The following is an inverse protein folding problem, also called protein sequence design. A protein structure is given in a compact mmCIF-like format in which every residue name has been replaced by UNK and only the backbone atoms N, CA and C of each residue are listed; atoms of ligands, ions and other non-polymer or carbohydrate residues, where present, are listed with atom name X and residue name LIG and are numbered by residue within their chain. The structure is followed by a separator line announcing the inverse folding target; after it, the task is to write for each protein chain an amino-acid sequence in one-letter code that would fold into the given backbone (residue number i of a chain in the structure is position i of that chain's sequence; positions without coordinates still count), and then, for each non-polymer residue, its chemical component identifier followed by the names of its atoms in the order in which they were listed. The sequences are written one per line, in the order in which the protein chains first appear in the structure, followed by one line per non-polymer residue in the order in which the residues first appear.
data_IF_925846342719
#
_entry.id   IF_925846342719
#
_cell.length_a   1.000
_cell.length_b   1.000
_cell.length_c   1.000
_cell.angle_alpha   90.00
_cell.angle_beta   90.00
_cell.angle_gamma   90.00
#
_symmetry.space_group_name_H-M   'P 1'
#
loop_
_entity.id
_entity.type
_entity.pdbx_description
1 polymer ?
#
# COMPACT_ATOMS: atom_id res chain seq x y z
N UNK A 1 2.11 8.92 58.25
CA UNK A 1 1.42 10.26 57.55
C UNK A 1 1.67 11.16 56.85
N UNK A 2 1.41 10.88 55.64
CA UNK A 2 0.46 10.66 54.57
C UNK A 2 0.80 11.01 53.27
N UNK A 3 0.40 10.21 51.84
CA UNK A 3 0.45 10.57 51.04
C UNK A 3 1.22 10.77 49.78
N UNK A 4 1.93 10.19 48.96
CA UNK A 4 1.25 9.93 47.54
C UNK A 4 1.57 11.13 46.74
N UNK A 5 2.63 11.08 45.57
CA UNK A 5 2.41 12.08 44.68
C UNK A 5 3.61 10.89 43.64
N UNK A 6 2.56 10.24 43.21
CA UNK A 6 2.91 9.59 41.93
C UNK A 6 2.13 9.69 40.68
N UNK A 7 2.38 10.89 40.45
CA UNK A 7 1.42 11.11 39.03
C UNK A 7 2.14 11.10 37.80
N UNK A 8 1.50 9.94 37.10
CA UNK A 8 1.37 9.63 35.68
C UNK A 8 2.48 9.62 34.90
N UNK A 9 2.92 8.52 34.60
CA UNK A 9 3.83 8.42 33.73
C UNK A 9 3.30 7.10 32.74
N UNK A 10 2.05 7.09 32.31
CA UNK A 10 0.65 6.26 31.95
C UNK A 10 0.53 6.71 30.61
N UNK A 11 0.90 7.48 29.61
CA UNK A 11 0.18 7.90 28.21
C UNK A 11 1.14 7.38 27.35
N UNK A 12 2.22 6.53 27.06
CA UNK A 12 3.25 6.10 26.07
C UNK A 12 2.79 4.84 25.61
N UNK A 13 1.26 4.74 25.89
CA UNK A 13 1.10 2.92 26.06
C UNK A 13 0.22 3.06 24.59
N UNK A 14 -0.26 3.96 23.44
CA UNK A 14 -1.37 4.03 22.72
C UNK A 14 -0.77 3.95 21.38
N UNK A 15 0.25 4.46 21.08
CA UNK A 15 1.14 5.10 20.00
C UNK A 15 1.65 4.29 18.98
N UNK A 16 2.24 3.02 18.84
CA UNK A 16 2.61 1.79 18.70
C UNK A 16 2.00 0.77 18.11
N UNK A 17 0.63 0.86 17.33
CA UNK A 17 0.31 -0.51 17.04
C UNK A 17 -0.02 0.05 15.06
N UNK A 18 0.53 1.31 15.20
CA UNK A 18 0.26 1.68 13.64
C UNK A 18 2.04 2.50 12.92
N UNK A 19 3.34 2.29 13.86
CA UNK A 19 4.52 2.25 13.80
C UNK A 19 5.03 1.64 12.26
N UNK A 20 5.20 0.30 12.63
CA UNK A 20 5.90 -0.43 11.22
C UNK A 20 4.84 -0.78 10.07
N UNK A 21 3.67 -0.27 10.22
CA UNK A 21 2.74 0.07 8.58
C UNK A 21 3.19 1.12 8.51
N UNK A 22 3.50 2.14 8.93
CA UNK A 22 3.47 3.36 8.60
C UNK A 22 4.75 3.50 8.13
N UNK A 23 5.86 3.32 8.79
CA UNK A 23 7.00 2.60 8.46
C UNK A 23 7.47 2.08 7.06
N UNK A 24 6.79 1.15 6.84
CA UNK A 24 6.94 0.30 5.63
C UNK A 24 6.50 1.37 4.34
N UNK A 25 5.57 1.95 4.57
CA UNK A 25 4.88 2.42 3.46
C UNK A 25 6.06 3.48 2.75
N UNK A 26 6.44 4.09 4.19
CA UNK A 26 7.29 5.79 3.85
C UNK A 26 8.55 5.94 3.71
N UNK A 27 9.06 4.76 3.99
CA UNK A 27 10.81 4.53 4.70
C UNK A 27 11.38 3.34 3.30
N UNK A 28 10.45 2.38 3.00
CA UNK A 28 11.02 1.13 2.48
C UNK A 28 10.04 1.14 0.99
N UNK A 29 9.06 2.09 0.66
CA UNK A 29 8.59 2.45 -0.45
C UNK A 29 7.47 1.22 -0.96
N UNK A 30 6.93 0.43 0.29
CA UNK A 30 6.36 -0.55 0.34
C UNK A 30 4.75 -0.28 -0.66
N UNK A 31 4.54 -0.25 -1.75
CA UNK A 31 3.28 0.09 -2.08
C UNK A 31 2.11 -0.94 -1.67
N UNK A 32 2.41 -2.35 -1.36
CA UNK A 32 1.10 -2.76 0.00
C UNK A 32 0.69 -2.17 1.10
N UNK A 33 1.76 -1.49 2.10
CA UNK A 33 1.90 -1.02 3.27
C UNK A 33 0.95 0.27 2.93
N UNK A 34 0.82 1.27 1.96
CA UNK A 34 0.84 2.65 1.27
C UNK A 34 -0.67 2.17 1.19
N UNK A 35 -0.94 1.23 0.51
CA UNK A 35 -2.38 0.66 0.50
C UNK A 35 -3.18 0.26 1.69
N UNK A 36 -2.54 -0.43 2.24
CA UNK A 36 -3.65 -0.99 3.91
C UNK A 36 -4.01 0.65 4.41
N UNK A 37 -2.50 1.30 4.53
CA UNK A 37 -3.09 2.60 5.36
C UNK A 37 -3.86 3.62 4.69
N UNK A 38 -3.87 3.18 3.30
CA UNK A 38 -4.71 4.68 2.95
C UNK A 38 -6.61 3.85 2.85
N UNK A 39 -6.32 2.63 3.20
CA UNK A 39 -7.67 2.02 2.97
C UNK A 39 -8.15 2.63 4.71
N UNK A 40 -7.32 2.48 5.28
CA UNK A 40 -7.62 3.11 7.16
C UNK A 40 -8.18 4.48 7.18
N UNK A 41 -8.22 5.14 5.90
CA UNK A 41 -7.95 6.55 5.65
C UNK A 41 -6.54 7.31 6.10
N UNK A 42 -5.36 6.83 5.99
CA UNK A 42 -4.05 8.30 5.71
C UNK A 42 -4.52 8.37 4.44
N UNK A 43 -4.66 10.21 4.46
CA UNK A 43 -4.24 10.51 3.02
C UNK A 43 -3.01 10.77 2.43
N UNK A 44 -2.11 10.70 3.49
CA UNK A 44 -0.19 10.94 3.13
C UNK A 44 0.11 9.40 1.89
N UNK A 45 -0.60 8.41 3.22
CA UNK A 45 -0.60 6.70 2.52
C UNK A 45 -1.01 6.99 1.38
N UNK A 46 -2.45 7.10 1.23
CA UNK A 46 -2.66 7.59 -0.40
C UNK A 46 -1.90 8.08 -2.00
N UNK A 47 -1.25 9.09 -1.35
CA UNK A 47 -0.94 10.08 -2.26
C UNK A 47 0.57 9.06 -1.97
N UNK A 48 1.08 8.63 -1.24
CA UNK A 48 2.17 7.69 -1.50
C UNK A 48 2.02 6.47 -2.24
N UNK A 49 0.88 6.24 -2.10
CA UNK A 49 0.42 4.46 -2.96
C UNK A 49 0.60 5.11 -4.39
N UNK A 50 0.31 6.16 -4.70
CA UNK A 50 -0.22 6.80 -6.05
C UNK A 50 1.29 7.16 -6.85
N UNK A 51 2.30 7.12 -6.39
CA UNK A 51 3.79 7.73 -6.48
C UNK A 51 4.43 6.26 -6.82
N UNK A 52 4.13 5.79 -5.56
CA UNK A 52 4.76 3.98 -5.85
C UNK A 52 4.02 3.20 -7.09
N UNK A 53 2.75 3.45 -6.98
CA UNK A 53 1.82 2.93 -8.00
C UNK A 53 2.64 3.20 -9.85
N UNK A 54 2.61 4.69 -9.74
CA UNK A 54 3.77 5.06 -10.68
C UNK A 54 4.77 4.86 -11.28
N UNK A 55 5.56 4.73 -10.49
CA UNK A 55 7.24 4.70 -10.90
C UNK A 55 7.11 3.04 -10.82
N UNK A 56 6.20 2.05 -9.69
CA UNK A 56 6.47 0.10 -10.13
C UNK A 56 5.70 -0.02 -11.09
N UNK A 57 4.26 0.09 -11.45
CA UNK A 57 3.74 -0.15 -12.45
C UNK A 57 4.25 0.33 -13.80
N UNK A 58 4.22 1.73 -13.87
CA UNK A 58 4.47 2.26 -15.15
C UNK A 58 5.84 2.10 -15.50
N UNK A 59 6.49 2.68 -15.12
CA UNK A 59 7.90 3.59 -15.38
C UNK A 59 8.81 1.60 -15.65
N UNK A 60 8.77 1.49 -14.34
CA UNK A 60 9.71 -0.16 -13.89
C UNK A 60 8.83 -1.29 -14.58
N UNK A 61 7.90 -0.98 -15.25
CA UNK A 61 6.89 -2.12 -15.46
C UNK A 61 6.67 -3.32 -14.87
N UNK A 62 6.42 -3.22 -13.33
CA UNK A 62 6.17 -4.35 -12.54
C UNK A 62 4.99 -4.79 -12.25
N UNK A 63 4.41 -5.85 -12.98
CA UNK A 63 3.07 -6.44 -12.94
C UNK A 63 2.36 -6.82 -11.48
N UNK A 64 3.43 -6.87 -10.40
CA UNK A 64 2.75 -6.92 -9.41
C UNK A 64 2.40 -5.68 -8.68
N UNK A 65 3.24 -4.53 -9.13
CA UNK A 65 2.70 -3.39 -8.21
C UNK A 65 1.31 -2.73 -9.28
N UNK A 66 1.17 -3.56 -10.34
CA UNK A 66 -0.13 -2.79 -11.38
C UNK A 66 -1.16 -3.52 -10.43
N UNK A 67 -0.80 -4.60 -10.14
CA UNK A 67 -1.73 -5.73 -9.72
C UNK A 67 -2.53 -5.31 -7.90
N UNK A 68 -1.60 -4.32 -7.84
CA UNK A 68 -1.60 -4.19 -6.22
C UNK A 68 -2.66 -2.83 -6.42
N UNK A 69 -2.62 -1.95 -7.07
CA UNK A 69 -3.55 -0.60 -7.24
C UNK A 69 -4.31 -1.07 -8.31
N UNK A 70 -4.71 -1.87 -9.27
CA UNK A 70 -5.50 -2.51 -9.39
C UNK A 70 -6.76 -2.96 -8.77
N UNK A 71 -6.37 -3.92 -7.78
CA UNK A 71 -7.50 -4.54 -6.53
C UNK A 71 -8.17 -3.21 -5.58
N UNK A 72 -7.73 -1.83 -5.61
CA UNK A 72 -8.11 -0.90 -4.67
C UNK A 72 -9.67 -0.37 -5.42
N UNK A 73 -9.70 -0.34 -6.79
CA UNK A 73 -11.61 -0.46 -7.03
C UNK A 73 -13.09 -0.38 -6.03
N UNK A 74 -12.40 -0.89 -4.73
CA UNK A 74 -13.53 -1.10 -3.91
C UNK A 74 -13.25 -1.09 -2.24
N UNK A 75 -12.16 -0.30 -2.48
CA UNK A 75 -11.61 -0.06 -1.18
C UNK A 75 -11.78 1.38 -0.64
N UNK A 76 -11.66 1.54 0.25
CA UNK A 76 -12.31 2.95 1.25
C UNK A 76 -11.24 3.60 0.99
N UNK A 77 -11.37 4.80 0.97
CA UNK A 77 -9.95 6.07 1.34
C UNK A 77 -10.17 6.38 0.12
N UNK A 78 -8.77 7.43 -0.58
CA UNK A 78 -8.51 8.39 -1.37
C UNK A 78 -7.59 7.92 -2.49
N UNK A 79 -7.77 6.06 -2.68
CA UNK A 79 -7.02 5.17 -3.65
C UNK A 79 -6.78 5.72 -4.93
N UNK A 80 -5.58 5.81 -5.58
CA UNK A 80 -5.51 5.91 -7.19
C UNK A 80 -6.45 4.98 -7.85
N UNK A 81 -6.92 6.16 -8.86
CA UNK A 81 -7.80 5.33 -9.96
C UNK A 81 -7.42 3.84 -10.82
N UNK A 82 -8.05 3.10 -10.32
CA UNK A 82 -7.29 1.88 -10.64
C UNK A 82 -7.38 1.55 -11.93
N UNK A 83 -8.66 1.72 -12.93
CA UNK A 83 -8.74 0.88 -13.79
C UNK A 83 -7.20 1.25 -15.05
N UNK A 84 -6.43 2.60 -15.39
CA UNK A 84 -5.55 2.05 -15.35
C UNK A 84 -4.62 0.91 -15.05
N UNK A 85 -3.95 1.10 -14.03
CA UNK A 85 -3.41 -0.09 -13.52
C UNK A 85 -3.65 -1.57 -13.75
N UNK A 86 -4.84 -1.50 -13.59
CA UNK A 86 -5.48 -2.72 -14.34
C UNK A 86 -5.31 -2.99 -15.87
N UNK A 87 -5.70 -2.21 -16.78
CA UNK A 87 -5.08 -2.17 -18.07
C UNK A 87 -3.57 -2.53 -18.26
N UNK A 88 -2.46 -1.79 -17.56
CA UNK A 88 -1.18 -1.37 -17.71
C UNK A 88 -0.74 -3.53 -17.27
N UNK A 89 -1.44 -3.81 -16.21
CA UNK A 89 -1.29 -4.81 -15.56
C UNK A 89 -1.98 -6.20 -16.76
N UNK A 90 -2.68 -6.29 -17.26
CA UNK A 90 -3.15 -6.51 -18.42
C UNK A 90 -2.21 -7.15 -19.85
N UNK A 91 -1.55 -5.85 -19.99
CA UNK A 91 -0.68 -5.45 -20.93
C UNK A 91 0.62 -6.34 -20.92
N UNK A 92 1.02 -5.62 -19.48
CA UNK A 92 2.14 -6.45 -18.94
C UNK A 92 2.51 -7.35 -18.76
N UNK A 93 1.10 -8.29 -18.96
CA UNK A 93 0.67 -10.53 -18.33
C UNK A 93 0.52 -10.92 -19.71
N UNK A 94 0.79 -9.66 -20.40
CA UNK A 94 0.84 -10.72 -22.18
C UNK A 94 1.97 -10.69 -22.53
N UNK A 95 3.07 -10.50 -22.33
CA UNK A 95 4.67 -10.09 -22.59
C UNK A 95 5.03 -11.20 -22.20
N UNK A 96 6.11 -12.29 -23.27
CA UNK A 96 6.65 -13.16 -23.15
C UNK A 96 7.48 -13.45 -21.38
N UNK A 97 7.97 -12.38 -21.45
CA UNK A 97 9.05 -12.25 -20.11
C UNK A 97 8.36 -12.13 -18.70
N UNK A 98 7.00 -12.27 -18.70
CA UNK A 98 5.89 -12.17 -17.22
C UNK A 98 4.94 -13.27 -17.16
N UNK A 99 4.96 -13.77 -18.31
CA UNK A 99 4.11 -14.93 -18.19
C UNK A 99 4.23 -16.22 -17.22
N UNK A 100 5.67 -16.53 -16.37
CA UNK A 100 5.60 -17.41 -15.78
C UNK A 100 5.44 -16.41 -13.94
N UNK A 101 5.07 -14.71 -13.87
CA UNK A 101 5.18 -13.80 -12.77
C UNK A 101 3.53 -14.79 -12.21
N UNK A 102 3.34 -14.55 -10.71
CA UNK A 102 2.17 -15.09 -9.94
C UNK A 102 1.21 -14.00 -10.46
N UNK A 103 1.60 -12.47 -10.35
CA UNK A 103 0.59 -12.09 -10.46
C UNK A 103 -0.06 -12.29 -12.30
N UNK A 104 0.47 -12.53 -12.86
CA UNK A 104 0.05 -12.89 -14.35
C UNK A 104 -0.97 -13.51 -14.42
N UNK A 105 -0.52 -14.79 -13.40
CA UNK A 105 -1.36 -16.35 -13.87
C UNK A 105 -2.80 -16.07 -13.13
N UNK A 106 -3.09 -15.37 -12.48
CA UNK A 106 -4.71 -14.99 -12.34
C UNK A 106 -5.40 -14.35 -13.40
N UNK A 107 -5.12 -13.94 -14.52
CA UNK A 107 -5.64 -13.26 -15.33
C UNK A 107 -6.71 -13.98 -16.23
N UNK A 108 -6.48 -15.38 -16.34
CA UNK A 108 -6.96 -16.39 -17.37
C UNK A 108 -7.68 -17.26 -16.82
N UNK A 109 -8.09 -17.25 -15.50
CA UNK A 109 -8.75 -18.49 -14.52
C UNK A 109 -10.02 -17.86 -14.38
#
# INVERSE_FOLDING_TARGET
MGVLSAILFSTILLANCGSEESDSCFQQDRIGSCKYLCEKGNEEACLEEAELGQSQCFENGDPAACNLVCQTQNLSGAHPEAEPYCEKHRELCKLEKNKDSFDCEMIDS
#
